data_IF_258113444086
#
_entry.id   IF_258113444086
#
_cell.length_a   1.000
_cell.length_b   1.000
_cell.length_c   1.000
_cell.angle_alpha   90.00
_cell.angle_beta   90.00
_cell.angle_gamma   90.00
#
_symmetry.space_group_name_H-M   'P 1'
#
loop_
_entity.id
_entity.type
_entity.pdbx_description
1 polymer ?
#
# COMPACT_ATOMS: atom_id res chain seq x y z
N UNK A 1 -14.45 24.26 9.70
CA UNK A 1 -12.79 23.52 10.25
C UNK A 1 -12.29 23.19 9.05
N UNK A 2 -11.46 23.91 8.10
CA UNK A 2 -10.67 23.67 6.81
C UNK A 2 -9.49 22.57 7.13
N UNK A 3 -10.00 21.39 6.72
CA UNK A 3 -8.45 20.68 6.90
C UNK A 3 -7.35 20.87 6.16
N UNK A 4 -5.49 21.00 6.75
CA UNK A 4 -5.36 21.32 5.49
C UNK A 4 -5.31 20.47 4.33
N UNK A 5 -4.09 21.00 3.17
CA UNK A 5 -4.50 20.33 1.83
C UNK A 5 -3.41 18.95 1.91
N UNK A 6 -2.86 19.53 2.90
CA UNK A 6 -1.36 17.81 3.00
C UNK A 6 -2.18 16.77 3.80
N UNK A 7 -2.66 17.05 5.09
CA UNK A 7 -3.62 15.66 5.73
C UNK A 7 -4.57 15.29 5.19
N UNK A 8 -5.60 16.38 4.18
CA UNK A 8 -6.56 15.92 2.95
C UNK A 8 -5.81 14.94 2.38
N UNK A 9 -4.40 15.33 1.40
CA UNK A 9 -4.23 14.50 0.65
C UNK A 9 -3.92 12.95 1.07
N UNK A 10 -2.71 12.82 2.09
CA UNK A 10 -2.18 11.70 2.93
C UNK A 10 -3.96 11.05 3.15
N UNK A 11 -4.82 11.20 3.70
CA UNK A 11 -6.32 10.52 4.03
C UNK A 11 -6.96 10.12 2.97
N UNK A 12 -6.86 10.81 1.94
CA UNK A 12 -7.32 10.31 0.47
C UNK A 12 -6.70 9.24 0.10
N UNK A 13 -4.89 9.11 0.25
CA UNK A 13 -4.39 8.10 -0.10
C UNK A 13 -4.63 6.80 0.68
N UNK A 14 -4.51 6.86 1.91
CA UNK A 14 -5.05 6.36 3.26
C UNK A 14 -5.72 5.21 2.38
N UNK A 15 -7.15 6.02 2.76
CA UNK A 15 -8.10 5.25 2.18
C UNK A 15 -8.38 4.54 1.10
N UNK A 16 -7.25 4.87 -0.09
CA UNK A 16 -7.14 3.89 -1.34
C UNK A 16 -6.64 2.96 -1.02
N UNK A 17 -5.74 3.00 -0.06
CA UNK A 17 -4.71 2.27 0.05
C UNK A 17 -5.78 0.85 0.93
N UNK A 18 -6.03 1.02 1.99
CA UNK A 18 -7.23 0.63 2.94
C UNK A 18 -8.38 -0.58 1.91
N UNK A 19 -9.13 0.39 0.51
CA UNK A 19 -9.77 -0.39 -0.03
C UNK A 19 -9.71 -0.67 -1.12
N UNK A 20 -7.97 -0.42 -1.50
CA UNK A 20 -7.46 -1.93 -2.43
C UNK A 20 -7.06 -2.72 -1.67
N UNK A 21 -6.40 -2.62 -0.81
CA UNK A 21 -5.85 -4.08 0.21
C UNK A 21 -7.21 -4.75 0.90
N UNK A 22 -8.25 -4.42 1.29
CA UNK A 22 -9.55 -5.11 0.92
C UNK A 22 -9.34 -5.99 0.15
N UNK A 23 -9.85 -5.30 -1.26
CA UNK A 23 -10.20 -6.26 -2.67
C UNK A 23 -8.95 -7.05 -2.95
N UNK A 24 -8.11 -6.27 -2.61
CA UNK A 24 -6.85 -7.95 -2.68
C UNK A 24 -6.98 -8.71 -1.98
N UNK A 25 -7.51 -8.54 -0.22
CA UNK A 25 -7.52 -9.61 0.15
C UNK A 25 -8.45 -11.12 -0.31
N UNK A 26 -9.80 -9.98 -0.25
CA UNK A 26 -10.62 -11.12 -1.25
C UNK A 26 -10.24 -12.36 -1.89
N UNK A 27 -9.00 -11.37 -3.53
CA UNK A 27 -9.06 -12.33 -4.43
C UNK A 27 -7.76 -13.12 -4.01
N UNK A 28 -6.83 -12.22 -3.07
CA UNK A 28 -5.95 -13.70 -2.99
C UNK A 28 -5.98 -15.04 -2.16
N UNK A 29 -7.35 -14.20 -1.02
CA UNK A 29 -7.91 -15.87 -0.97
C UNK A 29 -8.45 -16.32 -1.30
N UNK A 30 -9.48 -16.40 -2.73
CA UNK A 30 -10.03 -16.50 -3.76
C UNK A 30 -8.77 -17.60 -4.76
N UNK A 31 -7.01 -17.00 -4.39
CA UNK A 31 -6.30 -17.38 -5.00
C UNK A 31 -6.06 -18.60 -4.12
N UNK A 32 -6.05 -18.55 -3.00
CA UNK A 32 -5.50 -19.29 -1.67
C UNK A 32 -6.50 -20.80 -1.73
N UNK A 33 -7.57 -20.52 -1.86
CA UNK A 33 -9.04 -21.38 -2.11
C UNK A 33 -8.92 -22.10 -3.77
N UNK A 34 -8.34 -21.42 -4.59
CA UNK A 34 -8.75 -22.24 -6.08
C UNK A 34 -8.02 -23.49 -5.96
N UNK A 35 -9.05 -24.61 -6.00
CA UNK A 35 -8.82 -26.17 -6.57
C UNK A 35 -8.42 -25.88 -8.19
N UNK A 36 -7.45 -26.62 -8.48
CA UNK A 36 -7.22 -26.75 -9.98
C UNK A 36 -5.79 -27.79 -10.36
N UNK A 37 -6.14 -28.92 -10.17
CA UNK A 37 -5.29 -30.02 -10.56
C UNK A 37 -3.59 -29.86 -10.45
N UNK A 38 -3.21 -30.93 -10.04
CA UNK A 38 -1.77 -31.57 -10.12
C UNK A 38 -0.13 -31.19 -9.79
N UNK A 39 0.12 -30.35 -8.42
CA UNK A 39 1.27 -30.29 -8.44
C UNK A 39 2.00 -28.73 -8.47
N UNK A 40 1.54 -28.32 -9.44
CA UNK A 40 1.46 -26.67 -9.68
C UNK A 40 0.69 -25.97 -8.55
N UNK A 41 -0.09 -26.87 -8.09
CA UNK A 41 -1.34 -25.94 -7.32
C UNK A 41 -0.94 -25.78 -5.57
N UNK A 42 0.19 -26.73 -5.52
CA UNK A 42 0.77 -26.81 -3.94
C UNK A 42 1.37 -25.38 -3.57
N UNK A 43 1.82 -25.20 -4.85
CA UNK A 43 2.44 -23.47 -5.14
C UNK A 43 1.68 -22.64 -5.05
N UNK A 44 0.95 -22.39 -5.37
CA UNK A 44 0.27 -21.40 -5.86
C UNK A 44 -1.22 -21.25 -4.39
N UNK A 45 -1.26 -22.68 -4.03
CA UNK A 45 -2.41 -22.82 -2.43
C UNK A 45 -1.35 -22.25 -1.43
N UNK A 46 0.29 -22.09 -1.40
CA UNK A 46 1.03 -21.51 0.02
C UNK A 46 1.19 -20.16 -0.46
N UNK A 47 1.63 -19.92 -1.76
CA UNK A 47 1.49 -18.37 -2.39
C UNK A 47 0.38 -17.73 -1.74
N UNK A 48 -0.90 -18.21 -1.93
CA UNK A 48 -2.22 -17.34 -1.50
C UNK A 48 -1.86 -17.46 -0.40
N UNK A 49 -2.19 -18.42 0.25
CA UNK A 49 -2.45 -17.81 2.01
C UNK A 49 -1.02 -17.54 2.03
N UNK A 50 0.51 -16.80 1.87
CA UNK A 50 0.95 -16.28 2.40
C UNK A 50 0.39 -14.77 1.93
N UNK A 51 -0.13 -15.13 0.55
CA UNK A 51 -0.58 -13.67 0.07
C UNK A 51 -1.77 -13.17 0.80
N UNK A 52 -2.43 -13.51 1.24
CA UNK A 52 -3.56 -13.43 1.98
C UNK A 52 -3.50 -13.06 3.30
N UNK A 53 -2.45 -13.36 4.01
CA UNK A 53 -1.92 -13.47 5.29
C UNK A 53 -1.13 -12.04 5.15
N UNK A 54 -0.53 -11.90 4.18
CA UNK A 54 0.37 -10.69 4.04
C UNK A 54 -0.66 -9.28 3.55
N UNK A 55 -1.66 -9.28 3.19
CA UNK A 55 -3.04 -9.04 2.79
C UNK A 55 -3.59 -8.36 3.97
N UNK A 56 -4.27 -9.21 4.89
CA UNK A 56 -4.61 -9.01 6.16
C UNK A 56 -4.05 -8.01 7.25
N UNK A 57 -2.25 -8.00 7.39
CA UNK A 57 -1.23 -7.59 7.73
C UNK A 57 -1.51 -5.72 6.97
N UNK A 58 -1.43 -5.66 5.97
CA UNK A 58 -1.75 -4.50 5.12
C UNK A 58 -3.02 -4.28 5.68
N UNK A 59 -4.21 -4.40 5.09
CA UNK A 59 -5.54 -3.71 6.01
C UNK A 59 -5.47 -3.45 7.25
N UNK A 60 -4.59 -3.92 8.50
CA UNK A 60 -4.76 -3.97 9.63
C UNK A 60 -3.32 -2.72 9.51
N UNK A 61 -2.59 -2.64 9.11
CA UNK A 61 -1.50 -1.35 8.85
C UNK A 61 -2.35 -0.26 8.38
N UNK A 62 -3.06 0.08 6.93
CA UNK A 62 -3.71 0.93 7.17
C UNK A 62 -4.99 1.82 7.98
N UNK A 63 -5.35 0.64 8.46
CA UNK A 63 -6.54 1.31 9.48
C UNK A 63 -5.29 2.28 10.47
N UNK A 64 -4.61 1.28 11.16
CA UNK A 64 -3.57 1.89 11.72
C UNK A 64 -2.84 3.56 11.38
N UNK A 65 -3.10 3.16 9.97
CA UNK A 65 -2.20 4.81 9.42
C UNK A 65 -3.43 5.45 9.59
N UNK A 66 -5.00 5.74 9.26
CA UNK A 66 -5.79 6.54 9.09
C UNK A 66 -6.46 6.93 10.82
N UNK A 67 -5.89 5.95 11.34
CA UNK A 67 -6.25 6.41 12.81
C UNK A 67 -5.46 6.63 14.06
N UNK A 68 -4.30 6.98 13.44
CA UNK A 68 -3.22 7.86 13.95
C UNK A 68 -2.54 9.08 13.01
N UNK A 69 -2.78 9.29 11.66
CA UNK A 69 -2.66 10.17 10.85
C UNK A 69 -2.88 11.31 11.34
N UNK A 70 -3.96 11.60 12.43
CA UNK A 70 -4.07 13.21 13.22
C UNK A 70 -3.88 13.44 14.62
N UNK A 71 -3.50 12.53 15.15
CA UNK A 71 -3.11 12.65 16.81
C UNK A 71 -1.91 13.06 17.10
N UNK A 72 -2.01 14.45 17.24
CA UNK A 72 -0.50 15.37 17.18
C UNK A 72 0.09 15.74 18.34
N UNK A 73 -0.59 14.67 19.83
CA UNK A 73 -0.02 14.59 20.90
C UNK A 73 0.65 13.19 21.14
N UNK A 74 0.52 12.11 20.21
CA UNK A 74 0.60 10.71 20.53
C UNK A 74 2.43 10.61 20.47
N UNK A 75 3.02 10.30 21.45
CA UNK A 75 4.28 10.03 21.60
C UNK A 75 4.31 8.33 21.03
N UNK A 76 3.48 7.34 20.59
CA UNK A 76 3.28 6.12 20.21
C UNK A 76 3.97 6.03 18.43
N UNK A 77 4.62 5.51 18.17
CA UNK A 77 5.43 5.39 16.93
C UNK A 77 4.41 4.98 15.98
N UNK A 78 3.67 4.88 15.90
CA UNK A 78 2.68 4.96 14.75
C UNK A 78 2.38 5.66 14.13
N UNK A 79 2.53 6.97 14.85
CA UNK A 79 2.73 9.00 15.04
C UNK A 79 3.63 9.63 14.24
N UNK A 80 4.90 8.62 14.19
CA UNK A 80 5.63 9.44 13.52
C UNK A 80 6.07 9.15 12.06
N UNK A 81 6.22 10.22 11.30
CA UNK A 81 6.49 10.54 9.96
C UNK A 81 7.08 8.98 9.40
N UNK A 82 8.69 8.70 10.37
CA UNK A 82 8.94 7.00 9.69
C UNK A 82 8.42 6.37 10.05
N UNK A 83 7.79 6.03 10.88
CA UNK A 83 6.68 4.86 10.44
C UNK A 83 5.80 4.92 9.13
N UNK A 84 5.27 5.85 9.21
CA UNK A 84 4.26 5.77 8.09
C UNK A 84 5.27 5.93 6.53
N UNK A 85 6.49 6.30 6.50
CA UNK A 85 7.30 6.36 5.28
C UNK A 85 7.85 5.01 4.97
N UNK A 86 8.93 4.32 6.37
CA UNK A 86 9.51 3.01 5.72
C UNK A 86 7.93 1.72 5.96
N UNK A 87 7.07 1.99 6.37
CA UNK A 87 6.12 0.69 6.90
C UNK A 87 5.18 1.29 5.11
N UNK A 88 4.92 2.35 4.43
CA UNK A 88 4.76 1.72 3.23
C UNK A 88 5.89 1.83 2.19
N UNK A 89 7.19 1.95 2.51
CA UNK A 89 8.17 0.76 1.33
C UNK A 89 8.02 -0.76 2.04
N UNK A 90 7.56 -0.65 2.79
CA UNK A 90 7.98 -2.42 3.49
C UNK A 90 6.65 -2.72 2.12
N UNK A 91 5.44 -1.73 2.47
CA UNK A 91 3.89 -2.78 2.18
C UNK A 91 4.30 -2.44 0.51
N UNK A 92 5.15 -2.05 -0.04
CA UNK A 92 5.21 -1.34 -1.80
C UNK A 92 6.21 -2.81 -2.12
N UNK A 93 7.29 -2.40 -1.16
CA UNK A 93 8.01 -3.88 -1.72
C UNK A 93 7.52 -5.34 -1.06
N UNK A 94 6.80 -5.66 -0.14
CA UNK A 94 6.23 -6.71 -0.20
C UNK A 94 4.99 -7.18 -1.15
N UNK A 95 4.19 -5.77 -1.70
CA UNK A 95 3.45 -6.42 -2.51
C UNK A 95 3.80 -6.73 -4.16
N UNK A 96 4.74 -5.73 -4.43
CA UNK A 96 5.76 -6.29 -5.87
C UNK A 96 6.53 -7.85 -5.88
N UNK A 97 7.34 -8.13 -4.53
CA UNK A 97 7.75 -9.59 -4.46
C UNK A 97 6.57 -10.32 -4.41
N UNK A 98 5.27 -10.30 -3.85
CA UNK A 98 4.13 -12.06 -3.81
C UNK A 98 3.33 -11.72 -5.29
N UNK A 99 3.33 -10.64 -5.82
CA UNK A 99 3.31 -10.65 -7.56
C UNK A 99 3.94 -11.38 -8.48
N UNK A 100 5.38 -11.37 -8.30
CA UNK A 100 6.71 -12.34 -8.40
C UNK A 100 5.81 -13.76 -8.93
N UNK A 101 5.84 -14.71 -7.95
CA UNK A 101 4.95 -15.79 -8.17
C UNK A 101 3.95 -15.84 -8.93
N UNK A 102 2.71 -15.03 -8.96
CA UNK A 102 2.03 -14.80 -9.70
C UNK A 102 1.79 -14.99 -11.11
N UNK A 103 2.64 -13.69 -11.43
CA UNK A 103 2.68 -13.43 -12.85
C UNK A 103 3.70 -15.19 -13.61
N UNK A 104 4.57 -15.68 -12.90
CA UNK A 104 5.32 -16.61 -13.45
C UNK A 104 3.78 -17.91 -13.32
N UNK A 105 2.73 -17.68 -12.81
CA UNK A 105 1.45 -18.72 -12.90
C UNK A 105 0.49 -18.46 -14.13
N UNK A 106 0.47 -17.23 -14.78
CA UNK A 106 -0.18 -16.76 -15.70
C UNK A 106 -0.46 -17.42 -16.96
N UNK A 107 0.75 -17.89 -17.42
CA UNK A 107 0.48 -18.88 -18.78
C UNK A 107 -0.27 -20.13 -18.37
N UNK A 108 0.12 -20.96 -17.14
CA UNK A 108 -0.37 -21.78 -17.25
C UNK A 108 -2.24 -21.60 -16.45
N UNK A 109 -2.31 -20.37 -16.39
CA UNK A 109 -3.82 -20.70 -15.76
C UNK A 109 -4.79 -20.24 -16.82
N UNK A 110 -4.58 -19.66 -17.53
CA UNK A 110 -4.91 -18.67 -18.66
C UNK A 110 -4.85 -19.81 -19.60
N UNK A 111 -4.41 -21.05 -19.92
CA UNK A 111 -4.15 -21.95 -20.60
C UNK A 111 -5.96 -22.59 -21.29
N UNK A 112 -6.76 -22.05 -22.20
CA UNK A 112 -8.14 -22.45 -22.04
C UNK A 112 -7.95 -23.68 -22.67
N UNK A 113 -7.12 -23.81 -23.24
CA UNK A 113 -7.26 -24.78 -24.37
C UNK A 113 -6.26 -26.80 -24.00
N UNK A 114 -5.37 -26.51 -22.75
CA UNK A 114 -4.79 -27.94 -22.31
C UNK A 114 -5.31 -27.96 -21.01
N UNK A 115 -5.78 -27.28 -20.10
CA UNK A 115 -6.29 -27.20 -18.80
C UNK A 115 -7.56 -26.70 -18.56
N UNK A 116 -8.73 -26.94 -19.04
CA UNK A 116 -10.31 -26.71 -19.12
C UNK A 116 -10.82 -27.36 -18.52
N UNK A 117 -10.97 -27.31 -16.78
CA UNK A 117 -12.09 -27.77 -15.67
C UNK A 117 -13.15 -26.94 -16.33
N UNK A 118 -13.44 -26.41 -17.62
CA UNK A 118 -14.17 -25.47 -17.54
C UNK A 118 -14.61 -24.04 -16.32
N UNK A 119 -12.97 -23.76 -15.36
CA UNK A 119 -13.17 -22.43 -14.72
C UNK A 119 -12.02 -21.89 -14.80
N UNK A 120 -11.15 -22.26 -15.48
CA UNK A 120 -9.30 -21.67 -16.71
C UNK A 120 -9.70 -20.33 -16.36
N UNK A 121 -11.17 -19.99 -17.25
CA UNK A 121 -11.46 -18.45 -17.36
C UNK A 121 -11.48 -17.68 -15.22
N UNK A 122 -12.02 -18.35 -14.68
CA UNK A 122 -12.41 -17.86 -13.25
C UNK A 122 -10.76 -17.70 -12.82
N UNK A 123 -10.24 -18.83 -12.61
CA UNK A 123 -8.63 -18.21 -12.23
C UNK A 123 -7.90 -17.54 -12.57
N UNK A 124 -7.88 -17.32 -13.85
CA UNK A 124 -6.63 -16.85 -14.80
C UNK A 124 -7.53 -15.13 -14.13
N UNK A 125 -8.57 -14.72 -14.23
CA UNK A 125 -9.78 -13.67 -14.05
C UNK A 125 -8.80 -13.25 -12.37
N UNK A 126 -8.76 -13.87 -11.20
CA UNK A 126 -8.84 -14.23 -9.81
C UNK A 126 -7.25 -13.63 -9.74
N UNK A 127 -6.49 -14.39 -10.73
CA UNK A 127 -4.97 -14.37 -10.54
C UNK A 127 -4.70 -13.06 -10.97
N UNK A 128 -5.04 -12.46 -12.01
CA UNK A 128 -4.56 -11.27 -13.11
C UNK A 128 -5.39 -9.77 -12.07
N UNK A 129 -6.93 -10.31 -11.65
CA UNK A 129 -6.75 -9.24 -10.74
C UNK A 129 -6.18 -8.94 -9.42
N UNK A 130 -5.49 -10.12 -8.84
CA UNK A 130 -4.98 -9.97 -7.58
C UNK A 130 -3.38 -9.68 -7.84
N UNK A 131 -3.04 -9.71 -9.11
CA UNK A 131 -1.65 -8.99 -9.49
C UNK A 131 -1.76 -7.84 -9.41
N UNK A 132 -3.15 -6.85 -10.58
CA UNK A 132 -3.19 -5.37 -10.77
C UNK A 132 -3.62 -5.57 -9.41
N UNK A 133 -4.35 -5.71 -8.41
CA UNK A 133 -4.72 -5.03 -7.27
C UNK A 133 -3.20 -4.65 -6.18
N UNK A 134 -2.23 -6.04 -6.36
CA UNK A 134 -0.85 -5.93 -6.11
C UNK A 134 0.00 -4.02 -6.56
N UNK A 135 -0.20 -4.25 -7.61
CA UNK A 135 0.81 -3.22 -8.29
C UNK A 135 -0.13 -1.94 -8.13
N UNK A 136 -1.24 -1.71 -7.94
CA UNK A 136 -1.88 -1.07 -7.47
C UNK A 136 -1.31 -0.10 -5.94
N UNK A 137 -1.75 -1.18 -4.92
CA UNK A 137 -0.85 -1.00 -4.29
C UNK A 137 0.78 -0.59 -4.22
N UNK A 138 1.58 -1.32 -4.62
CA UNK A 138 3.01 -0.90 -4.89
C UNK A 138 2.94 0.99 -4.66
N UNK A 139 2.13 1.22 -6.34
CA UNK A 139 2.37 2.95 -6.28
C UNK A 139 1.75 3.40 -5.30
N UNK A 140 0.22 3.30 -4.75
CA UNK A 140 0.04 4.22 -3.76
C UNK A 140 0.82 4.38 -2.48
N UNK A 141 1.59 3.28 -2.13
CA UNK A 141 2.41 2.82 -1.14
C UNK A 141 3.58 4.09 -1.57
N UNK A 142 4.37 3.69 -2.23
CA UNK A 142 5.38 4.65 -2.98
C UNK A 142 5.11 5.70 -3.03
N UNK A 143 4.18 6.45 -3.58
CA UNK A 143 3.36 7.65 -3.87
C UNK A 143 3.06 8.28 -1.90
N UNK A 144 2.64 7.52 -1.16
CA UNK A 144 2.65 7.98 -0.13
C UNK A 144 3.94 8.43 0.66
N UNK A 145 5.32 6.93 0.51
CA UNK A 145 6.11 7.24 0.80
C UNK A 145 6.93 8.76 0.19
N UNK A 146 7.21 8.69 -1.07
CA UNK A 146 7.20 10.08 -1.35
C UNK A 146 6.93 11.26 -1.18
N UNK A 147 5.48 11.07 -0.83
CA UNK A 147 5.05 12.70 -0.67
C UNK A 147 5.65 12.87 0.84
N UNK A 148 5.66 11.50 1.97
CA UNK A 148 6.16 11.96 3.04
C UNK A 148 7.71 12.38 3.07
N UNK A 149 8.64 11.80 2.41
CA UNK A 149 9.55 12.15 2.30
C UNK A 149 10.11 13.63 1.68
N UNK A 150 9.31 13.84 0.67
CA UNK A 150 9.53 15.38 -0.11
C UNK A 150 9.32 16.31 0.52
N UNK A 151 7.93 15.86 1.76
CA UNK A 151 7.66 17.05 2.27
C UNK A 151 8.64 17.46 3.44
N UNK A 152 9.10 15.88 3.84
CA UNK A 152 10.13 16.35 5.34
C UNK A 152 11.39 16.75 4.34
N UNK A 153 11.97 17.06 3.65
CA UNK A 153 12.83 17.30 2.56
C UNK A 153 12.92 18.66 3.04
N UNK A 154 11.55 19.01 2.36
CA UNK A 154 11.40 20.78 1.83
C UNK A 154 11.38 21.37 3.33
N UNK A 155 10.75 20.91 4.32
CA UNK A 155 10.61 21.60 5.42
C UNK A 155 11.74 21.14 6.50
N UNK A 156 12.74 20.93 6.12
CA UNK A 156 13.78 20.36 7.16
C UNK A 156 13.47 19.87 8.22
N UNK A 157 12.65 19.13 8.29
CA UNK A 157 11.89 18.56 9.46
C UNK A 157 12.81 16.88 8.88
N UNK A 158 13.13 16.36 10.65
CA UNK A 158 13.79 14.64 10.30
C UNK A 158 12.15 14.03 10.45
N UNK A 159 12.01 13.33 9.98
CA UNK A 159 11.18 11.58 9.41
C UNK A 159 10.96 11.38 11.24
N UNK A 160 11.81 11.24 12.29
CA UNK A 160 11.53 11.28 13.81
C UNK A 160 10.41 11.90 14.28
N UNK A 161 10.14 13.30 13.72
CA UNK A 161 8.98 14.51 14.04
C UNK A 161 7.80 13.22 13.70
N UNK A 162 6.81 13.86 14.82
CA UNK A 162 5.20 13.21 14.51
C UNK A 162 4.81 13.61 12.94
N UNK A 163 4.17 13.17 12.47
CA UNK A 163 3.39 13.51 11.06
C UNK A 163 2.71 14.59 11.05
N UNK A 164 1.86 14.93 11.67
CA UNK A 164 1.21 16.14 11.99
C UNK A 164 1.99 17.38 11.89
N UNK A 165 3.21 17.50 12.68
CA UNK A 165 4.42 18.77 12.34
C UNK A 165 4.68 18.87 11.26
N UNK A 166 4.56 17.94 10.15
CA UNK A 166 4.90 18.15 8.79
C UNK A 166 3.11 18.83 7.77
N UNK A 167 1.85 18.72 8.75
CA UNK A 167 1.27 19.30 8.27
C UNK A 167 1.12 20.63 8.43
N UNK A 168 1.30 21.29 9.99
CA UNK A 168 1.32 22.40 10.26
C UNK A 168 2.28 23.26 10.15
N UNK A 169 3.61 22.63 10.08
CA UNK A 169 4.68 23.46 8.92
C UNK A 169 4.26 24.13 7.59
N UNK A 170 4.29 22.87 7.10
CA UNK A 170 3.60 22.61 5.59
C UNK A 170 2.34 23.74 4.83
N UNK A 171 1.80 24.73 6.44
CA UNK A 171 0.49 25.33 6.05
C UNK A 171 0.37 26.46 6.09
N UNK A 172 1.72 26.76 6.79
CA UNK A 172 2.33 28.66 6.91
C UNK A 172 2.47 28.79 5.51
N UNK A 173 1.96 29.87 5.31
CA UNK A 173 2.15 30.55 3.81
C UNK A 173 3.60 30.74 3.82
N UNK A 174 4.83 30.62 3.28
CA UNK A 174 5.94 30.94 3.12
C UNK A 174 5.83 32.36 3.42
N UNK A 175 5.94 32.97 4.24
CA UNK A 175 5.83 34.43 4.34
C UNK A 175 7.36 35.10 3.94
N UNK A 176 7.66 35.12 2.24
CA UNK A 176 8.54 36.15 2.48
C UNK A 176 10.50 35.75 2.87
N UNK A 177 10.98 34.57 2.43
CA UNK A 177 12.34 34.05 3.22
C UNK A 177 12.79 35.08 1.88
N UNK A 178 12.64 35.90 0.98
CA UNK A 178 13.46 37.01 0.16
C UNK A 178 13.64 38.19 0.97
N UNK A 179 12.91 38.54 2.19
CA UNK A 179 13.70 39.37 3.01
C UNK A 179 14.52 39.61 4.02
N UNK A 180 15.14 37.76 4.29
CA UNK A 180 16.13 37.81 4.97
C UNK A 180 17.87 37.53 4.61
N UNK A 181 18.01 38.17 3.12
CA UNK A 181 18.83 38.37 2.68
C UNK A 181 19.54 39.96 2.27
N UNK A 182 19.20 40.82 2.72
CA UNK A 182 19.82 42.67 2.64
C UNK A 182 19.46 42.87 4.66
N UNK A 183 20.94 42.51 4.83
CA UNK A 183 21.53 43.53 5.68
C UNK A 183 22.53 42.55 6.14
#
# INVERSE_FOLDING_TARGET
MSMQPFKKTRYIIYGHILFVALCELGFDFAVAFSNGFEVAERFLFATGIVAASLSTLKVVWACLLLAYNDKPKSNLIFARASFHFYSALIVALSSATISIPFFTKIPAQCDFVTYSDGLAGIWCTWLSVAIGLAWILVILSAASAHLIYRQSYNLNISLDSNIILLDERGSVPLKDSSRRAVV
#
